data_IF_772958576756
#
_entry.id   IF_772958576756
#
_cell.length_a   1.000
_cell.length_b   1.000
_cell.length_c   1.000
_cell.angle_alpha   90.00
_cell.angle_beta   90.00
_cell.angle_gamma   90.00
#
_symmetry.space_group_name_H-M   'P 1'
#
loop_
_entity.id
_entity.type
_entity.pdbx_description
1 polymer ?
#
# COMPACT_ATOMS: atom_id res chain seq x y z
N UNK A 1 25.47 3.68 6.65
CA UNK A 1 24.46 3.18 5.21
C UNK A 1 24.78 4.95 3.73
N UNK A 2 24.69 5.59 4.54
CA UNK A 2 24.43 6.72 3.41
C UNK A 2 26.53 7.36 3.48
N UNK A 3 26.86 6.89 4.19
CA UNK A 3 28.50 6.59 3.73
C UNK A 3 29.05 6.34 2.86
N UNK A 4 28.52 4.58 3.06
CA UNK A 4 28.59 3.72 1.82
C UNK A 4 28.00 4.09 0.65
N UNK A 5 26.66 5.12 0.49
CA UNK A 5 26.07 5.09 -0.66
C UNK A 5 27.03 6.06 -1.56
N UNK A 6 27.75 6.80 -0.82
CA UNK A 6 28.06 8.19 -1.22
C UNK A 6 29.27 8.00 -1.83
N UNK A 7 30.66 6.65 -0.65
CA UNK A 7 31.56 6.44 -1.93
C UNK A 7 31.25 6.03 -2.78
N UNK A 8 30.16 4.70 -2.84
CA UNK A 8 30.19 3.86 -4.26
C UNK A 8 29.93 5.04 -5.31
N UNK A 9 29.07 6.26 -5.18
CA UNK A 9 28.82 7.36 -6.05
C UNK A 9 29.63 7.73 -6.64
N UNK A 10 30.75 8.13 -5.58
CA UNK A 10 32.18 8.96 -6.19
C UNK A 10 32.60 8.00 -7.06
N UNK A 11 32.90 6.68 -7.14
CA UNK A 11 33.43 6.04 -7.73
C UNK A 11 32.25 5.77 -9.55
N UNK A 12 32.65 6.03 -10.44
CA UNK A 12 32.27 6.23 -11.92
C UNK A 12 31.38 4.58 -12.34
N UNK A 13 31.72 4.14 -11.93
CA UNK A 13 31.94 2.23 -12.36
C UNK A 13 30.55 1.77 -11.58
N UNK A 14 29.79 2.09 -10.29
CA UNK A 14 28.66 1.55 -10.15
C UNK A 14 26.98 2.12 -9.87
N UNK A 15 26.33 1.71 -10.57
CA UNK A 15 25.12 2.24 -10.27
C UNK A 15 24.08 1.31 -8.76
N UNK A 16 23.95 2.72 -8.15
CA UNK A 16 23.81 1.91 -6.73
C UNK A 16 21.89 1.90 -6.82
N UNK A 17 21.23 0.80 -6.15
CA UNK A 17 19.85 0.94 -6.11
C UNK A 17 19.18 0.89 -4.54
N UNK A 18 18.83 1.63 -4.28
CA UNK A 18 17.96 1.23 -2.56
C UNK A 18 16.42 0.82 -2.51
N UNK A 19 15.88 -0.24 -2.20
CA UNK A 19 14.87 -0.52 -2.17
C UNK A 19 14.29 -0.29 -0.39
N UNK A 20 12.80 -0.58 -0.68
CA UNK A 20 12.39 -0.62 0.88
C UNK A 20 10.64 -0.57 0.52
N UNK A 21 10.04 -1.17 1.50
CA UNK A 21 8.64 -1.34 1.89
C UNK A 21 8.01 -0.19 1.55
N UNK A 22 8.49 0.69 1.78
CA UNK A 22 7.27 2.51 1.90
C UNK A 22 8.18 3.70 1.87
N UNK A 23 7.80 4.61 1.23
CA UNK A 23 8.55 5.98 1.33
C UNK A 23 9.37 6.44 2.63
N UNK A 24 8.94 6.21 3.97
CA UNK A 24 9.57 6.07 5.33
C UNK A 24 11.19 5.96 4.82
N UNK A 25 11.40 4.77 4.37
CA UNK A 25 12.69 4.80 4.09
C UNK A 25 13.70 5.69 3.53
N UNK A 26 13.18 6.34 2.71
CA UNK A 26 13.30 7.43 2.27
C UNK A 26 12.91 8.91 2.23
N UNK A 27 12.03 8.52 3.65
CA UNK A 27 11.93 9.88 4.25
C UNK A 27 13.17 10.32 5.30
N UNK A 28 13.20 11.53 5.19
CA UNK A 28 13.76 12.05 7.08
C UNK A 28 15.28 12.21 6.01
N UNK A 29 15.76 11.78 7.16
CA UNK A 29 17.59 12.80 6.75
C UNK A 29 18.42 12.02 5.66
N UNK A 30 17.48 10.77 5.34
CA UNK A 30 18.48 9.67 3.98
C UNK A 30 17.85 10.57 3.03
N UNK A 31 16.38 11.55 2.51
CA UNK A 31 16.15 12.25 1.51
C UNK A 31 16.94 13.64 1.41
N UNK A 32 16.92 14.00 2.40
CA UNK A 32 17.64 15.30 2.88
C UNK A 32 19.23 15.45 1.97
N UNK A 33 19.92 14.27 2.50
CA UNK A 33 21.69 14.22 2.23
C UNK A 33 21.36 13.22 0.80
N UNK A 34 20.54 13.01 0.13
CA UNK A 34 20.46 12.57 -1.43
C UNK A 34 19.25 13.15 -2.06
N UNK A 35 19.24 14.44 -1.58
CA UNK A 35 18.06 15.28 -2.83
C UNK A 35 18.98 15.90 -3.75
N UNK A 36 18.32 15.55 -4.99
CA UNK A 36 18.98 16.02 -6.35
C UNK A 36 19.51 14.89 -7.06
N UNK A 37 19.77 13.92 -6.34
CA UNK A 37 21.16 12.99 -6.50
C UNK A 37 20.23 11.32 -6.65
N UNK A 38 18.96 11.31 -6.64
CA UNK A 38 18.40 9.88 -7.00
C UNK A 38 16.81 10.19 -7.81
N UNK A 39 17.01 8.94 -8.24
CA UNK A 39 15.79 9.05 -9.12
C UNK A 39 14.48 7.82 -8.00
N UNK A 40 13.26 8.18 -7.94
CA UNK A 40 12.24 7.53 -6.73
C UNK A 40 11.86 6.99 -8.07
N UNK A 41 11.48 5.52 -7.71
CA UNK A 41 10.96 4.19 -8.56
C UNK A 41 10.02 3.91 -7.82
N UNK A 42 8.75 4.49 -7.75
CA UNK A 42 7.26 3.61 -6.93
C UNK A 42 6.99 2.66 -7.75
N UNK A 43 7.64 1.31 -6.93
CA UNK A 43 6.93 -0.24 -7.26
C UNK A 43 5.13 -0.49 -7.16
N UNK A 44 5.06 -0.61 -7.54
CA UNK A 44 3.15 -0.96 -7.31
C UNK A 44 2.77 -2.28 -7.09
N UNK A 45 2.08 -3.28 -6.55
CA UNK A 45 1.46 -4.36 -6.73
C UNK A 45 1.21 -4.92 -8.56
N UNK A 46 1.28 -5.73 -9.04
CA UNK A 46 1.67 -6.03 -10.68
C UNK A 46 -0.29 -5.63 -11.16
N UNK A 47 -0.17 -4.85 -11.89
CA UNK A 47 -1.33 -4.62 -13.13
C UNK A 47 -1.95 -5.73 -13.40
N UNK A 48 -3.41 -5.88 -13.64
CA UNK A 48 -4.04 -7.02 -14.19
C UNK A 48 -2.98 -7.74 -15.47
N UNK A 49 -3.06 -7.02 -16.43
CA UNK A 49 -1.67 -6.79 -17.47
C UNK A 49 -0.70 -7.82 -16.73
N UNK A 50 0.30 -7.09 -16.03
CA UNK A 50 1.45 -7.92 -15.71
C UNK A 50 1.22 -9.22 -14.92
N UNK A 51 0.12 -9.68 -14.27
CA UNK A 51 -0.55 -10.60 -13.26
C UNK A 51 -0.74 -12.03 -14.29
N UNK A 52 -1.51 -11.78 -15.46
CA UNK A 52 -1.49 -12.14 -16.24
C UNK A 52 0.14 -12.82 -17.09
N UNK A 53 0.80 -11.72 -17.87
CA UNK A 53 2.23 -12.12 -17.90
C UNK A 53 2.85 -12.86 -17.27
N UNK A 54 2.90 -13.15 -16.01
CA UNK A 54 3.46 -13.65 -15.28
C UNK A 54 3.00 -14.78 -14.91
N UNK A 55 1.42 -15.01 -14.39
CA UNK A 55 1.22 -16.52 -14.97
C UNK A 55 1.51 -17.63 -16.06
N UNK A 56 1.09 -16.46 -17.14
CA UNK A 56 1.95 -17.23 -18.81
C UNK A 56 3.51 -17.67 -18.74
N UNK A 57 4.29 -16.90 -18.18
CA UNK A 57 5.77 -17.33 -18.33
C UNK A 57 5.80 -18.22 -17.07
N UNK A 58 5.62 -18.40 -16.00
CA UNK A 58 5.51 -19.68 -14.94
C UNK A 58 4.68 -20.78 -15.91
N UNK A 59 4.06 -20.48 -16.79
CA UNK A 59 3.11 -21.88 -17.16
C UNK A 59 1.90 -21.88 -16.18
N UNK A 60 1.35 -21.24 -15.16
CA UNK A 60 0.62 -21.22 -14.06
C UNK A 60 -0.85 -20.66 -15.56
N UNK A 61 -2.17 -21.87 -15.26
CA UNK A 61 -3.58 -21.77 -16.06
C UNK A 61 -4.01 -20.09 -15.93
N UNK A 62 -4.14 -19.56 -16.95
CA UNK A 62 -5.08 -18.60 -17.36
C UNK A 62 -6.15 -18.72 -17.71
N UNK A 63 -7.37 -18.38 -17.28
CA UNK A 63 -9.05 -18.58 -17.86
C UNK A 63 -9.07 -17.98 -19.44
N UNK A 64 -9.36 -18.14 -20.39
CA UNK A 64 -9.60 -18.14 -21.48
C UNK A 64 -10.47 -16.97 -21.46
N UNK A 65 -11.24 -16.95 -20.34
CA UNK A 65 -12.62 -15.69 -20.06
C UNK A 65 -11.90 -14.70 -19.24
N UNK A 66 -11.47 -13.66 -20.33
CA UNK A 66 -11.02 -12.44 -19.32
C UNK A 66 -11.93 -11.83 -17.66
N UNK A 67 -13.34 -12.15 -17.99
CA UNK A 67 -13.71 -11.69 -16.77
C UNK A 67 -13.53 -12.73 -15.46
N UNK A 68 -13.62 -13.69 -15.76
CA UNK A 68 -13.02 -14.77 -14.96
C UNK A 68 -11.71 -14.83 -14.45
N UNK A 69 -10.86 -14.30 -15.02
CA UNK A 69 -9.37 -13.84 -14.67
C UNK A 69 -9.54 -12.60 -13.86
N UNK A 70 -9.86 -11.98 -14.49
CA UNK A 70 -9.88 -10.30 -13.67
C UNK A 70 -10.64 -10.50 -11.82
N UNK A 71 -11.87 -11.64 -12.20
CA UNK A 71 -11.98 -11.99 -10.87
C UNK A 71 -10.97 -12.45 -10.09
N UNK A 72 -10.17 -13.46 -10.29
CA UNK A 72 -9.51 -14.13 -9.69
C UNK A 72 -8.63 -12.65 -9.11
N UNK A 73 -7.93 -12.23 -10.32
CA UNK A 73 -7.05 -11.00 -9.75
C UNK A 73 -7.53 -10.27 -9.07
N UNK A 74 -8.94 -9.53 -8.63
CA UNK A 74 -9.58 -8.93 -7.67
C UNK A 74 -9.89 -9.54 -6.21
N UNK A 75 -10.08 -10.95 -6.20
CA UNK A 75 -9.70 -11.31 -5.11
C UNK A 75 -8.68 -11.89 -4.66
N UNK A 76 -7.00 -11.78 -5.36
CA UNK A 76 -5.88 -12.93 -5.12
C UNK A 76 -5.10 -11.67 -5.21
N UNK A 77 -5.40 -10.52 -5.55
CA UNK A 77 -4.63 -9.28 -5.45
C UNK A 77 -3.04 -9.59 -6.32
N UNK A 78 -2.45 -7.96 -6.50
CA UNK A 78 -1.39 -8.12 -7.28
C UNK A 78 0.17 -7.92 -6.79
N UNK A 79 -0.24 -9.02 -5.58
CA UNK A 79 1.30 -9.47 -5.32
C UNK A 79 1.76 -10.41 -6.06
N UNK A 80 3.01 -10.57 -6.22
CA UNK A 80 3.83 -11.55 -7.22
C UNK A 80 3.89 -13.00 -6.57
N UNK A 81 3.93 -12.71 -5.74
CA UNK A 81 4.36 -14.15 -5.18
C UNK A 81 3.18 -14.96 -4.69
N UNK A 82 1.89 -13.79 -4.77
CA UNK A 82 0.27 -15.13 -4.73
C UNK A 82 -0.09 -16.03 -5.99
N UNK A 83 0.78 -15.42 -7.00
CA UNK A 83 0.68 -16.48 -8.21
C UNK A 83 1.48 -17.96 -8.53
N UNK A 84 2.21 -18.45 -7.26
CA UNK A 84 2.71 -19.42 -6.91
C UNK A 84 1.74 -20.58 -5.40
N UNK A 85 1.08 -19.58 -5.09
CA UNK A 85 -0.25 -20.64 -4.15
C UNK A 85 -1.29 -21.21 -5.44
N UNK A 86 -1.60 -22.40 -5.08
CA UNK A 86 -3.20 -23.43 -5.79
C UNK A 86 -3.87 -23.25 -5.38
N UNK A 87 -3.97 -23.17 -3.65
CA UNK A 87 -4.98 -22.40 -2.88
C UNK A 87 -5.26 -21.33 -2.52
N UNK A 88 -6.42 -20.88 -2.72
CA UNK A 88 -6.90 -19.43 -2.63
C UNK A 88 -6.93 -18.98 -1.05
N UNK A 89 -6.82 -19.95 -0.09
CA UNK A 89 -6.62 -19.94 0.96
C UNK A 89 -5.10 -20.24 1.76
N UNK A 90 -4.09 -20.07 0.92
CA UNK A 90 -2.89 -19.66 1.39
C UNK A 90 -2.54 -17.83 0.70
N UNK A 91 -3.07 -17.87 -0.31
CA UNK A 91 -3.16 -16.98 -0.99
C UNK A 91 -2.95 -15.49 0.16
N UNK A 92 -4.68 -16.10 0.51
CA UNK A 92 -5.47 -14.75 1.65
C UNK A 92 -4.43 -14.87 2.97
N UNK A 93 -3.86 -16.01 3.35
CA UNK A 93 -2.98 -15.91 4.80
C UNK A 93 -1.70 -15.11 4.33
N UNK A 94 -1.39 -15.24 3.22
CA UNK A 94 0.06 -14.83 2.49
C UNK A 94 0.05 -13.30 2.85
N UNK A 95 -1.21 -12.80 1.64
CA UNK A 95 -1.36 -11.38 1.92
C UNK A 95 -1.85 -11.27 3.32
N UNK A 96 -2.33 -11.37 3.92
CA UNK A 96 -2.96 -10.99 6.03
C UNK A 96 -1.78 -11.06 6.65
N UNK A 97 -1.20 -11.88 6.00
CA UNK A 97 0.59 -11.83 6.78
C UNK A 97 1.54 -10.46 6.59
N UNK A 98 1.46 -10.15 5.16
CA UNK A 98 2.19 -9.05 4.24
C UNK A 98 1.35 -7.77 5.56
N UNK A 99 0.42 -7.54 5.38
CA UNK A 99 -0.26 -6.50 5.79
C UNK A 99 0.12 -6.15 7.71
N UNK A 100 0.24 -7.55 7.93
CA UNK A 100 0.21 -7.36 9.36
C UNK A 100 1.93 -7.11 9.74
N UNK A 101 2.65 -7.57 8.90
CA UNK A 101 4.31 -7.23 8.69
C UNK A 101 4.21 -5.62 8.34
N UNK A 102 3.75 -5.13 7.27
CA UNK A 102 3.45 -3.48 7.32
C UNK A 102 3.43 -2.95 8.54
N UNK A 103 2.21 -3.26 9.14
CA UNK A 103 1.78 -2.77 10.18
C UNK A 103 2.49 -2.89 11.82
N UNK A 104 3.44 -3.90 12.12
CA UNK A 104 4.34 -4.35 13.26
C UNK A 104 5.53 -3.64 12.82
N UNK A 105 6.05 -3.28 11.58
CA UNK A 105 7.56 -2.93 11.13
C UNK A 105 7.46 -1.44 11.15
N UNK A 106 6.53 -1.00 10.21
CA UNK A 106 6.67 0.13 9.69
C UNK A 106 5.93 0.98 10.38
N UNK A 107 4.44 0.94 10.52
CA UNK A 107 3.64 1.82 11.28
C UNK A 107 4.38 1.69 12.68
N UNK A 108 3.90 0.38 13.33
CA UNK A 108 3.96 0.50 14.91
C UNK A 108 5.57 1.13 15.12
N UNK A 109 6.46 0.85 14.87
CA UNK A 109 7.41 1.64 14.97
C UNK A 109 8.11 2.79 14.39
N UNK A 110 7.29 3.40 13.74
CA UNK A 110 7.86 4.93 13.27
C UNK A 110 6.54 5.72 13.79
N UNK A 111 5.42 5.33 13.82
CA UNK A 111 4.35 6.21 14.20
C UNK A 111 3.92 5.58 15.15
N UNK A 112 3.71 6.70 16.49
CA UNK A 112 3.76 6.41 17.74
C UNK A 112 1.87 6.38 17.65
N UNK A 113 1.10 5.73 17.58
CA UNK A 113 -0.22 5.56 17.74
C UNK A 113 -0.22 4.90 19.25
N UNK A 114 -1.55 6.21 19.80
CA UNK A 114 -1.79 6.27 21.31
C UNK A 114 -2.66 5.19 21.10
N UNK A 115 -3.69 4.15 20.50
CA UNK A 115 -4.58 3.05 20.71
C UNK A 115 -4.47 2.72 19.64
N UNK A 116 -3.88 1.41 19.66
CA UNK A 116 -3.50 0.05 18.51
C UNK A 116 -5.30 -0.17 18.04
N UNK A 117 -5.78 -0.29 19.32
CA UNK A 117 -6.93 -1.22 19.09
C UNK A 117 -7.85 -0.05 17.85
N UNK A 118 -8.14 0.79 18.17
CA UNK A 118 -8.84 1.65 17.88
C UNK A 118 -8.14 1.89 15.79
N UNK A 119 -7.22 1.94 15.89
CA UNK A 119 -6.22 2.12 14.29
C UNK A 119 -6.87 0.75 13.71
N UNK A 120 -6.57 -0.26 14.38
CA UNK A 120 -6.63 -1.62 13.77
C UNK A 120 -8.30 -1.48 13.19
N UNK A 121 -9.44 -1.13 13.71
CA UNK A 121 -10.91 -1.25 14.28
C UNK A 121 -10.92 0.05 12.60
N UNK A 122 -10.37 1.19 12.36
CA UNK A 122 -10.68 2.20 11.60
C UNK A 122 -9.68 1.68 10.18
N UNK A 123 -8.69 0.35 9.92
CA UNK A 123 -8.11 0.05 9.31
C UNK A 123 -8.95 -1.04 8.34
N UNK A 124 -9.94 -1.83 9.18
CA UNK A 124 -10.71 -2.94 8.72
C UNK A 124 -11.80 -1.97 8.33
N UNK A 125 -12.05 -1.36 8.86
CA UNK A 125 -13.53 -0.51 8.41
C UNK A 125 -13.33 0.10 7.13
N UNK A 126 -12.28 0.66 6.71
CA UNK A 126 -11.58 1.35 5.48
C UNK A 126 -11.16 -0.02 4.44
N UNK A 127 -10.79 -0.83 4.83
CA UNK A 127 -10.82 -1.92 4.03
C UNK A 127 -11.74 -2.69 3.28
N UNK A 128 -12.90 -2.74 4.29
CA UNK A 128 -14.07 -3.20 4.05
C UNK A 128 -14.87 -2.50 3.44
N UNK A 129 -14.60 -1.27 2.89
CA UNK A 129 -15.50 -0.13 2.49
C UNK A 129 -14.82 0.38 1.42
N UNK A 130 -13.68 -0.80 0.76
CA UNK A 130 -12.74 -0.05 -0.35
C UNK A 130 -13.82 0.24 -1.77
N UNK A 131 -13.14 1.25 -2.17
CA UNK A 131 -13.99 1.51 -4.04
C UNK A 131 -15.89 2.17 -3.80
N UNK A 132 -15.92 2.42 -2.67
CA UNK A 132 -17.15 2.84 -2.38
C UNK A 132 -16.85 4.70 -1.82
N UNK A 133 -17.32 5.58 -2.32
CA UNK A 133 -17.74 6.76 -2.55
C UNK A 133 -18.11 7.31 -0.62
N UNK A 134 -16.99 7.85 -0.29
CA UNK A 134 -17.12 8.42 1.02
C UNK A 134 -16.42 9.44 1.36
N UNK A 135 -16.87 10.34 2.59
CA UNK A 135 -16.03 11.36 3.47
C UNK A 135 -15.92 11.27 4.38
N UNK A 136 -14.81 12.01 5.03
CA UNK A 136 -14.00 12.06 6.48
C UNK A 136 -15.85 12.06 7.20
N UNK A 137 -16.67 13.04 7.03
CA UNK A 137 -17.70 13.40 7.70
C UNK A 137 -18.62 11.83 7.79
N UNK A 138 -18.65 11.39 7.18
CA UNK A 138 -19.71 10.30 6.82
C UNK A 138 -19.02 9.10 7.55
N UNK A 139 -17.30 9.01 7.34
CA UNK A 139 -17.16 7.75 8.41
C UNK A 139 -16.87 7.57 9.46
N UNK A 140 -16.49 9.01 10.02
CA UNK A 140 -16.66 9.31 11.30
C UNK A 140 -18.31 9.39 11.90
N UNK A 141 -19.08 9.56 11.43
CA UNK A 141 -20.29 8.96 11.70
C UNK A 141 -20.92 7.72 11.97
N UNK A 142 -20.10 6.75 11.13
CA UNK A 142 -20.45 5.31 10.92
C UNK A 142 -19.68 4.37 12.24
N UNK A 143 -18.07 5.06 12.35
CA UNK A 143 -17.21 4.92 13.25
C UNK A 143 -18.23 4.84 14.90
N UNK A 144 -18.54 6.28 15.13
CA UNK A 144 -19.64 6.69 16.42
C UNK A 144 -20.89 5.77 16.31
N UNK A 145 -21.33 5.54 15.20
CA UNK A 145 -22.20 4.68 15.56
C UNK A 145 -21.94 2.88 16.44
N UNK A 146 -21.23 3.00 15.68
CA UNK A 146 -19.59 1.60 15.59
C UNK A 146 -19.51 1.85 16.98
N UNK A 147 -19.50 2.50 17.99
CA UNK A 147 -19.38 3.05 19.50
C UNK A 147 -17.70 3.14 19.85
N UNK A 148 -17.28 3.71 18.29
CA UNK A 148 -15.87 4.24 18.42
C UNK A 148 -15.73 5.68 18.55
N UNK A 149 -15.19 6.05 20.14
CA UNK A 149 -14.81 7.47 20.35
C UNK A 149 -13.74 7.66 19.57
N UNK A 150 -13.72 8.31 18.41
CA UNK A 150 -12.50 9.11 17.70
C UNK A 150 -12.45 10.35 17.31
N UNK A 151 -11.82 11.20 17.17
CA UNK A 151 -11.94 12.57 16.83
C UNK A 151 -11.23 12.49 15.94
N UNK A 152 -11.75 13.60 14.63
CA UNK A 152 -11.83 13.93 13.43
C UNK A 152 -10.19 13.88 12.61
N UNK A 153 -9.50 14.95 13.91
CA UNK A 153 -8.19 14.89 13.75
C UNK A 153 -7.39 13.34 13.78
N UNK A 154 -7.65 12.50 14.76
CA UNK A 154 -7.19 11.02 14.93
C UNK A 154 -7.51 10.10 13.84
N UNK A 155 -9.13 10.55 13.05
CA UNK A 155 -9.51 9.55 11.83
C UNK A 155 -8.62 9.65 10.95
N UNK A 156 -8.10 10.87 10.37
CA UNK A 156 -7.57 11.92 9.28
C UNK A 156 -6.12 11.36 9.38
N UNK A 157 -5.80 11.81 10.80
CA UNK A 157 -3.81 10.86 10.73
C UNK A 157 -4.02 9.41 10.25
N UNK A 158 -5.17 8.38 11.08
CA UNK A 158 -5.07 7.42 10.39
C UNK A 158 -5.42 6.97 9.29
N UNK A 159 -5.66 7.60 8.73
CA UNK A 159 -6.29 7.25 7.02
C UNK A 159 -4.45 8.14 6.60
N UNK A 160 -3.98 9.06 6.59
CA UNK A 160 -2.71 9.26 5.89
C UNK A 160 -1.40 8.28 6.20
N UNK A 161 -1.88 7.40 7.55
CA UNK A 161 -0.95 6.55 8.01
C UNK A 161 -0.76 5.34 7.23
N UNK A 162 -2.23 4.90 6.78
CA UNK A 162 -2.37 3.91 5.78
C UNK A 162 -2.08 4.32 4.34
N UNK A 163 -1.84 5.25 3.94
CA UNK A 163 -1.61 6.16 3.04
C UNK A 163 -0.09 6.04 2.46
N UNK A 164 0.57 6.66 3.49
CA UNK A 164 1.52 6.81 3.50
C UNK A 164 2.34 5.01 3.51
N UNK A 165 1.79 4.37 4.10
CA UNK A 165 1.90 3.20 4.11
C UNK A 165 1.97 1.90 3.01
N UNK A 166 1.30 2.86 2.03
CA UNK A 166 0.94 2.29 0.37
C UNK A 166 -0.34 0.81 0.59
N UNK A 167 -1.07 1.16 2.19
CA UNK A 167 -2.16 0.42 2.41
C UNK A 167 -3.32 0.65 1.59
N UNK A 168 -3.63 1.80 1.78
CA UNK A 168 -4.65 2.62 1.50
C UNK A 168 -3.99 3.88 0.08
N UNK A 169 -4.86 3.61 -1.33
CA UNK A 169 -4.63 5.13 -1.94
C UNK A 169 -5.89 5.70 -2.51
N UNK A 170 -5.65 6.93 -2.26
CA UNK A 170 -6.52 7.84 -2.57
C UNK A 170 -7.23 8.00 -3.89
N UNK A 171 -7.93 7.83 -4.41
CA UNK A 171 -8.98 7.85 -5.69
C UNK A 171 -9.65 9.29 -5.79
N UNK A 172 -9.28 10.26 -5.93
CA UNK A 172 -10.32 11.96 -5.66
C UNK A 172 -11.33 11.69 -7.21
N UNK A 173 -12.21 12.46 -6.64
CA UNK A 173 -13.88 12.07 -7.58
C UNK A 173 -13.14 12.96 -9.04
N UNK A 174 -13.06 13.02 -9.95
CA UNK A 174 -12.59 13.86 -10.88
C UNK A 174 -14.23 14.34 -12.15
N UNK A 175 -14.40 15.47 -11.51
CA UNK A 175 -15.81 16.12 -11.86
C UNK A 175 -15.40 17.57 -13.21
N UNK A 176 -15.89 17.09 -14.43
CA UNK A 176 -15.68 18.21 -15.15
C UNK A 176 -16.34 19.11 -15.26
N UNK A 177 -17.59 19.18 -14.37
CA UNK A 177 -18.42 20.65 -14.37
C UNK A 177 -18.15 21.19 -12.82
N UNK A 178 -17.15 20.98 -12.12
CA UNK A 178 -16.86 21.80 -10.68
C UNK A 178 -15.24 22.30 -11.27
N UNK A 179 -15.08 23.34 -10.62
CA UNK A 179 -14.07 24.12 -10.24
C UNK A 179 -13.78 23.76 -9.04
N UNK A 180 -13.76 23.02 -8.21
CA UNK A 180 -13.26 22.79 -6.86
C UNK A 180 -12.56 21.03 -7.31
N UNK A 181 -11.03 21.58 -7.79
CA UNK A 181 -10.18 20.13 -7.06
C UNK A 181 -9.63 20.28 -5.68
#
# INVERSE_FOLDING_TARGET
FEEIINAYRGEKEYSVFITGSNSYLLSGELITKLTGRYIEIEMLPLSFEEYIDMKQYYGKNVSPNPTEELDKYINEGGFPKTIFYDNPEDKRTYIKNIVKEIFEKDIKRRVKIRNTSVFEKVQTYIINNFGSETSLTNMLKELHKAGMDIKRETLNRYIQILIDAKILYECKRFDLKSKKS
#
